data_IF_272444946593
#
_entry.id   IF_272444946593
#
_cell.length_a   1.000
_cell.length_b   1.000
_cell.length_c   1.000
_cell.angle_alpha   90.00
_cell.angle_beta   90.00
_cell.angle_gamma   90.00
#
_symmetry.space_group_name_H-M   'P 1'
#
loop_
_entity.id
_entity.type
_entity.pdbx_description
1 polymer ?
#
# COMPACT_ATOMS: atom_id res chain seq x y z
N UNK A 1 -0.64 8.85 -2.41
CA UNK A 1 0.67 9.44 -2.03
C UNK A 1 1.81 9.14 -3.19
N UNK A 2 2.78 9.80 -3.00
CA UNK A 2 4.25 9.95 -4.12
C UNK A 2 5.11 9.40 -3.49
N UNK A 3 6.12 8.56 -4.12
CA UNK A 3 7.70 8.33 -3.22
C UNK A 3 8.56 9.13 -4.14
N UNK A 4 9.53 9.63 -4.24
CA UNK A 4 10.46 10.46 -5.07
C UNK A 4 11.29 9.00 -5.25
N UNK A 5 11.38 8.66 -6.17
CA UNK A 5 12.36 7.69 -6.81
C UNK A 5 13.81 8.49 -7.42
N UNK A 6 14.35 9.74 -7.47
CA UNK A 6 15.09 9.79 -7.45
C UNK A 6 15.85 10.26 -6.17
N UNK A 7 15.37 10.50 -4.94
CA UNK A 7 15.94 10.68 -4.02
C UNK A 7 16.60 8.65 -3.47
N UNK A 8 15.06 7.97 -3.86
CA UNK A 8 15.68 6.20 -3.76
C UNK A 8 17.01 6.26 -4.47
N UNK A 9 16.51 6.67 -5.90
CA UNK A 9 18.18 5.84 -6.55
C UNK A 9 19.30 6.42 -6.31
N UNK A 10 19.56 7.83 -5.59
CA UNK A 10 20.41 8.35 -4.98
C UNK A 10 21.41 7.44 -3.79
N UNK A 11 20.24 7.17 -3.23
CA UNK A 11 20.85 6.38 -1.70
C UNK A 11 20.79 4.80 -2.26
N UNK A 12 20.51 4.15 -3.25
CA UNK A 12 20.71 3.21 -3.97
C UNK A 12 22.55 3.31 -4.22
N UNK A 13 22.57 4.45 -5.05
CA UNK A 13 24.14 4.51 -5.20
C UNK A 13 25.31 5.27 -4.05
N UNK A 14 24.78 5.42 -2.84
CA UNK A 14 25.30 6.11 -1.84
C UNK A 14 25.89 4.90 -0.80
N UNK A 15 24.25 4.16 -0.43
CA UNK A 15 24.61 3.02 0.00
C UNK A 15 24.71 1.38 -0.49
N UNK A 16 24.67 1.24 -1.63
CA UNK A 16 24.69 -0.08 -2.75
C UNK A 16 23.51 -0.94 -1.96
N UNK A 17 22.54 -0.36 -1.39
CA UNK A 17 21.29 -1.21 -1.11
C UNK A 17 20.22 -1.18 -2.33
N UNK A 18 19.93 -2.04 -3.28
CA UNK A 18 18.79 -2.03 -4.49
C UNK A 18 17.99 -0.92 -4.29
N UNK A 19 17.14 -0.31 -5.37
CA UNK A 19 16.10 0.42 -4.75
C UNK A 19 15.03 -0.38 -4.66
N UNK A 20 14.97 -2.01 -5.27
CA UNK A 20 14.14 -2.95 -5.17
C UNK A 20 13.87 -3.24 -2.98
N UNK A 21 14.93 -3.49 -2.38
CA UNK A 21 15.39 -3.31 -0.76
C UNK A 21 14.50 -2.14 -0.36
N UNK A 22 14.78 -1.25 -0.37
CA UNK A 22 14.85 0.13 -0.09
C UNK A 22 12.69 0.14 -0.32
N UNK A 23 12.29 -0.56 -1.66
CA UNK A 23 10.76 -0.47 -1.82
C UNK A 23 10.21 -1.19 -0.68
N UNK A 24 10.70 -2.24 -0.75
CA UNK A 24 9.90 -3.45 0.15
C UNK A 24 10.33 -3.15 1.58
N UNK A 25 10.98 -2.49 2.45
CA UNK A 25 11.38 -1.91 3.83
C UNK A 25 10.20 -0.85 3.76
N UNK A 26 9.77 0.25 2.65
CA UNK A 26 9.14 1.17 2.61
C UNK A 26 7.42 1.10 2.89
N UNK A 27 7.53 -0.49 1.50
CA UNK A 27 5.98 -1.17 1.45
C UNK A 27 5.72 -1.58 3.16
N UNK A 28 6.89 -2.48 4.02
CA UNK A 28 6.16 -2.66 5.48
C UNK A 28 5.73 -1.52 5.76
N UNK A 29 6.87 -0.71 6.46
CA UNK A 29 6.26 0.59 7.32
C UNK A 29 5.59 1.36 6.61
N UNK A 30 5.15 1.62 5.27
CA UNK A 30 3.64 2.02 5.35
C UNK A 30 2.28 1.23 5.51
N UNK A 31 2.52 0.00 5.55
CA UNK A 31 1.35 -0.70 6.25
C UNK A 31 0.97 -0.95 7.47
N UNK A 32 2.16 -1.09 8.16
CA UNK A 32 2.20 -0.48 9.22
C UNK A 32 1.79 0.40 10.03
N UNK A 33 1.75 1.56 9.07
CA UNK A 33 1.02 2.26 9.42
C UNK A 33 -0.25 2.82 9.23
N UNK A 34 -0.42 2.55 7.56
CA UNK A 34 -2.25 2.39 7.90
C UNK A 34 -3.09 1.28 8.74
N UNK A 35 -2.33 0.15 9.15
CA UNK A 35 -2.84 -0.55 10.24
C UNK A 35 -3.40 0.56 11.19
N UNK A 36 -2.34 1.62 11.83
CA UNK A 36 -2.86 2.15 12.77
C UNK A 36 -3.88 3.14 12.35
N UNK A 37 -4.45 3.60 11.44
CA UNK A 37 -5.64 4.07 11.16
C UNK A 37 -7.05 3.39 11.35
N UNK A 38 -8.01 4.40 11.84
CA UNK A 38 -9.38 4.16 12.17
C UNK A 38 -9.70 3.30 10.94
N UNK A 39 -10.19 2.33 10.96
CA UNK A 39 -10.99 1.78 9.53
C UNK A 39 -10.15 1.15 8.89
N UNK A 40 -9.13 0.65 9.30
CA UNK A 40 -8.18 0.01 8.39
C UNK A 40 -9.02 -1.20 7.84
N UNK A 41 -8.46 -1.94 6.92
CA UNK A 41 -9.18 -3.52 6.47
C UNK A 41 -7.37 -4.40 6.80
N UNK A 42 -7.68 -5.73 7.80
CA UNK A 42 -7.07 -6.50 7.95
C UNK A 42 -6.15 -6.98 6.91
N UNK A 43 -7.08 -7.09 6.17
CA UNK A 43 -5.87 -7.57 4.67
C UNK A 43 -5.91 -6.59 3.67
N UNK A 44 -4.71 -6.04 3.40
CA UNK A 44 -4.23 -5.01 2.91
C UNK A 44 -2.55 -4.82 2.61
N UNK A 45 -2.63 -4.63 1.55
CA UNK A 45 -1.20 -4.34 0.88
C UNK A 45 -0.93 -2.79 0.01
N UNK A 46 0.28 -2.91 0.28
CA UNK A 46 1.42 -1.49 -0.18
C UNK A 46 2.02 -1.69 -1.53
N UNK A 47 0.80 -1.21 -2.62
CA UNK A 47 1.35 -1.37 -3.68
C UNK A 47 2.19 0.32 -4.61
N UNK A 48 3.54 0.18 -5.02
CA UNK A 48 4.21 1.29 -5.32
C UNK A 48 4.55 1.08 -6.68
N UNK A 49 4.10 2.24 -7.75
CA UNK A 49 4.81 2.24 -8.89
C UNK A 49 6.06 2.54 -8.77
N UNK A 50 7.01 1.95 -9.77
CA UNK A 50 8.48 2.09 -9.49
C UNK A 50 8.48 3.22 -10.49
N UNK A 51 7.93 3.64 -11.55
CA UNK A 51 8.28 4.61 -12.26
C UNK A 51 8.24 6.22 -11.67
N UNK A 52 6.65 5.87 -11.44
CA UNK A 52 6.23 7.01 -10.76
C UNK A 52 6.58 7.52 -9.21
N UNK A 53 6.71 6.56 -8.36
CA UNK A 53 6.72 6.58 -7.14
C UNK A 53 5.01 6.32 -6.58
N UNK A 54 4.12 6.18 -7.59
CA UNK A 54 2.93 6.11 -6.72
C UNK A 54 2.42 5.61 -5.97
N UNK A 55 1.82 5.25 -4.34
CA UNK A 55 1.90 4.36 -3.79
C UNK A 55 0.35 4.50 -3.60
N UNK A 56 -0.12 3.40 -3.78
CA UNK A 56 -1.43 2.97 -2.94
C UNK A 56 -2.18 1.67 -1.88
N UNK A 57 -2.74 2.19 -1.12
CA UNK A 57 -3.12 0.77 -0.53
C UNK A 57 -4.49 0.25 -1.21
N UNK A 58 -4.03 -1.39 -1.17
CA UNK A 58 -5.13 -2.27 -1.94
C UNK A 58 -5.80 -2.93 -0.56
N UNK A 59 -6.62 -2.34 0.05
CA UNK A 59 -7.67 -3.77 1.03
C UNK A 59 -8.42 -4.52 -0.32
N UNK A 60 -8.23 -6.02 0.73
CA UNK A 60 -9.17 -7.17 -0.09
C UNK A 60 -9.71 -7.64 0.80
N UNK A 61 -10.89 -8.32 0.44
CA UNK A 61 -11.81 -9.47 1.11
C UNK A 61 -11.47 -10.94 1.07
N UNK A 62 -11.77 -11.68 1.91
CA UNK A 62 -11.19 -13.02 1.15
C UNK A 62 -12.50 -13.95 2.14
N UNK A 63 -12.86 -14.88 1.24
CA UNK A 63 -14.08 -15.85 2.04
C UNK A 63 -13.25 -16.89 3.15
N UNK A 64 -14.00 -17.66 3.60
CA UNK A 64 -13.47 -18.57 4.20
C UNK A 64 -12.21 -19.39 4.27
N UNK A 65 -12.15 -19.71 2.43
CA UNK A 65 -10.92 -20.56 2.10
C UNK A 65 -9.90 -19.20 1.91
N UNK A 66 -9.46 -18.61 2.36
CA UNK A 66 -8.82 -17.11 1.75
C UNK A 66 -8.50 -16.78 0.20
N UNK A 67 -10.24 -17.38 -0.29
CA UNK A 67 -10.03 -16.28 -1.75
C UNK A 67 -10.18 -15.53 -1.37
N UNK A 68 -10.05 -14.43 -2.54
CA UNK A 68 -10.22 -13.10 -2.94
C UNK A 68 -11.44 -12.53 -3.56
N UNK A 69 -11.96 -12.40 -2.59
CA UNK A 69 -13.91 -12.06 -3.30
C UNK A 69 -13.89 -10.69 -3.53
N UNK A 70 -13.04 -9.68 -3.06
CA UNK A 70 -13.01 -8.21 -3.62
C UNK A 70 -11.25 -7.59 -3.25
N UNK A 71 -11.32 -6.44 -4.24
CA UNK A 71 -10.18 -5.78 -3.84
C UNK A 71 -10.62 -3.78 -3.94
N UNK A 72 -10.03 -3.28 -3.38
CA UNK A 72 -10.25 -1.99 -3.88
C UNK A 72 -9.35 -1.38 -3.15
N UNK A 73 -9.63 -0.06 -3.39
CA UNK A 73 -8.18 1.32 -3.20
C UNK A 73 -9.00 2.03 -1.80
N UNK A 74 -8.05 1.59 -0.97
CA UNK A 74 -8.01 1.99 0.19
C UNK A 74 -7.05 3.01 0.74
N UNK A 75 -6.66 3.47 -0.14
CA UNK A 75 -5.27 4.30 0.20
C UNK A 75 -6.49 5.61 1.06
N UNK A 76 -5.88 6.21 1.98
CA UNK A 76 -6.30 6.92 2.95
C UNK A 76 -6.26 8.59 2.12
N UNK A 77 -6.95 9.05 1.76
CA UNK A 77 -7.53 9.72 1.16
C UNK A 77 -7.60 11.27 2.15
N UNK A 78 -6.95 12.63 1.67
CA UNK A 78 -6.93 13.22 2.38
C UNK A 78 -8.60 14.19 2.41
N UNK A 79 -9.31 13.81 2.07
CA UNK A 79 -10.41 13.42 1.80
C UNK A 79 -11.35 12.47 1.19
N UNK A 80 -12.42 11.87 1.19
CA UNK A 80 -13.88 11.59 0.67
C UNK A 80 -13.86 10.70 -0.29
N UNK A 81 -13.39 8.85 -0.60
CA UNK A 81 -14.17 8.26 -1.08
C UNK A 81 -14.76 6.95 -0.23
N UNK A 82 -16.25 7.01 0.37
CA UNK A 82 -16.26 5.61 0.70
C UNK A 82 -15.96 4.56 0.30
N UNK A 83 -15.64 3.41 0.98
CA UNK A 83 -15.64 2.07 1.11
C UNK A 83 -16.68 1.34 0.20
N UNK A 84 -16.72 0.76 -0.86
CA UNK A 84 -18.13 -0.07 -1.27
C UNK A 84 -18.55 -0.55 0.05
N UNK A 85 -19.91 -0.66 0.25
CA UNK A 85 -20.97 -1.28 1.03
C UNK A 85 -20.29 -2.66 1.26
N UNK A 86 -19.78 -3.79 2.03
CA UNK A 86 -19.81 -4.81 2.12
C UNK A 86 -20.91 -5.73 1.75
N UNK A 87 -20.27 -6.74 0.96
CA UNK A 87 -21.58 -7.44 0.31
C UNK A 87 -22.13 -8.28 1.41
N UNK A 88 -22.97 -8.05 2.04
CA UNK A 88 -23.88 -8.60 2.59
C UNK A 88 -24.00 -10.15 2.29
N UNK A 89 -23.89 -11.48 2.25
CA UNK A 89 -24.29 -12.59 2.04
C UNK A 89 -25.59 -12.81 2.17
#
# INVERSE_FOLDING_TARGET
MNIDMAALHAIEVDRGISVNELLETIKSALLTAYRHTEGHQNDARIEIDRKTGVVRVIARETDEDDNVISEWDDTPRASGASPPPPHVR
#
